data_IF_511945298935
#
_entry.id   IF_511945298935
#
_cell.length_a   1.000
_cell.length_b   1.000
_cell.length_c   1.000
_cell.angle_alpha   90.00
_cell.angle_beta   90.00
_cell.angle_gamma   90.00
#
_symmetry.space_group_name_H-M   'P 1'
#
loop_
_entity.id
_entity.type
_entity.pdbx_description
1 polymer ?
#
# COMPACT_ATOMS: atom_id res chain seq x y z
N UNK A 1 -6.16 -5.05 -14.24
CA UNK A 1 -6.03 -3.25 -14.30
C UNK A 1 -7.06 -3.07 -13.26
N UNK A 2 -7.05 -3.22 -12.30
CA UNK A 2 -7.83 -2.50 -11.10
C UNK A 2 -7.28 -1.25 -10.26
N UNK A 3 -8.08 -0.51 -10.02
CA UNK A 3 -7.79 1.21 -9.08
C UNK A 3 -8.01 0.93 -7.51
N UNK A 4 -6.72 0.47 -7.11
CA UNK A 4 -7.17 0.30 -5.45
C UNK A 4 -7.04 1.81 -5.23
N UNK A 5 -7.93 2.26 -3.96
CA UNK A 5 -7.44 3.38 -3.32
C UNK A 5 -7.65 3.03 -1.78
N UNK A 6 -5.99 3.04 -1.66
CA UNK A 6 -5.50 2.46 0.07
C UNK A 6 -5.43 4.14 0.95
N UNK A 7 -5.85 3.59 1.78
CA UNK A 7 -6.18 4.98 3.08
C UNK A 7 -4.73 4.65 4.21
N UNK A 8 -3.50 4.54 4.05
CA UNK A 8 -2.88 3.92 5.53
C UNK A 8 -2.98 4.22 6.50
N UNK A 9 -3.09 3.10 7.84
CA UNK A 9 -3.59 3.16 9.23
C UNK A 9 -2.83 3.80 9.70
N UNK A 10 -1.58 3.75 9.65
CA UNK A 10 -0.79 3.53 10.06
C UNK A 10 1.08 3.57 9.05
N UNK A 11 1.76 4.39 9.74
CA UNK A 11 3.03 4.70 9.03
C UNK A 11 4.31 4.57 9.89
N UNK A 12 5.12 3.96 9.11
CA UNK A 12 6.21 2.97 9.65
C UNK A 12 7.97 3.78 9.23
N UNK A 13 8.88 3.75 10.02
CA UNK A 13 9.96 4.31 9.91
C UNK A 13 11.05 3.08 9.86
N UNK A 14 10.77 1.54 9.39
CA UNK A 14 11.23 0.76 9.32
C UNK A 14 10.96 -0.20 8.11
N UNK A 15 11.40 -0.75 7.37
CA UNK A 15 11.26 -1.71 6.03
C UNK A 15 12.31 -2.92 6.17
N UNK A 16 10.86 -3.67 5.76
CA UNK A 16 10.86 -5.23 5.39
C UNK A 16 10.45 -6.14 7.00
N UNK A 17 10.49 -5.19 8.19
CA UNK A 17 10.03 -6.60 9.30
C UNK A 17 8.38 -6.17 9.78
N UNK A 18 7.70 -5.66 8.54
CA UNK A 18 6.30 -5.57 9.11
C UNK A 18 5.47 -6.28 7.91
N UNK A 19 4.04 -6.94 8.28
CA UNK A 19 3.53 -7.60 7.37
C UNK A 19 2.84 -6.64 6.02
N UNK A 20 2.87 -7.20 5.51
CA UNK A 20 2.32 -5.98 3.88
C UNK A 20 0.91 -5.83 4.28
N UNK A 21 1.15 -4.41 4.01
CA UNK A 21 -0.47 -3.33 4.34
C UNK A 21 -1.29 -3.46 3.23
N UNK A 22 -1.04 -4.21 1.91
CA UNK A 22 -1.92 -4.45 0.83
C UNK A 22 -1.67 -5.41 -0.34
N UNK A 23 -2.02 -6.92 -0.60
CA UNK A 23 -1.69 -7.04 -1.84
C UNK A 23 -2.51 -6.91 -3.33
N UNK A 24 -1.97 -6.78 -4.42
CA UNK A 24 -2.15 -6.12 -5.35
C UNK A 24 -1.83 -7.37 -6.34
N UNK A 25 -2.57 -6.95 -7.77
CA UNK A 25 -2.19 -7.68 -8.70
C UNK A 25 -1.19 -7.31 -10.07
N UNK A 26 -0.65 -8.14 -10.64
CA UNK A 26 0.46 -7.44 -11.52
C UNK A 26 -0.69 -6.53 -12.51
N UNK A 27 0.28 -5.26 -13.35
CA UNK A 27 -0.59 -3.92 -13.61
C UNK A 27 -2.08 -3.45 -13.02
N UNK A 28 -2.15 -3.71 -11.70
CA UNK A 28 -2.82 -2.47 -11.18
C UNK A 28 -2.50 -1.31 -10.70
N UNK A 29 -3.05 -0.81 -10.50
CA UNK A 29 -2.79 0.97 -9.85
C UNK A 29 -3.45 0.70 -8.62
N UNK A 30 -2.35 1.99 -7.86
CA UNK A 30 -2.37 2.34 -6.30
C UNK A 30 -2.39 3.10 -6.18
N UNK A 31 -3.24 4.23 -5.52
CA UNK A 31 -3.82 5.90 -5.16
C UNK A 31 -3.79 5.54 -3.63
N UNK A 32 -2.59 6.07 -3.48
CA UNK A 32 -2.14 5.87 -1.67
C UNK A 32 -2.19 7.70 -1.31
N UNK A 33 -2.30 8.27 -0.21
CA UNK A 33 -1.38 9.25 0.96
C UNK A 33 -0.78 8.95 1.70
N UNK A 34 0.34 10.08 1.56
CA UNK A 34 1.22 10.09 2.29
C UNK A 34 1.88 11.47 3.22
N UNK A 35 2.29 10.96 4.31
CA UNK A 35 2.57 12.25 5.21
C UNK A 35 4.61 12.07 5.21
#
# INVERSE_FOLDING_TARGET
MTTHRFIPTSFHNVIGSLPPALHIADGDTVVTETL
#
